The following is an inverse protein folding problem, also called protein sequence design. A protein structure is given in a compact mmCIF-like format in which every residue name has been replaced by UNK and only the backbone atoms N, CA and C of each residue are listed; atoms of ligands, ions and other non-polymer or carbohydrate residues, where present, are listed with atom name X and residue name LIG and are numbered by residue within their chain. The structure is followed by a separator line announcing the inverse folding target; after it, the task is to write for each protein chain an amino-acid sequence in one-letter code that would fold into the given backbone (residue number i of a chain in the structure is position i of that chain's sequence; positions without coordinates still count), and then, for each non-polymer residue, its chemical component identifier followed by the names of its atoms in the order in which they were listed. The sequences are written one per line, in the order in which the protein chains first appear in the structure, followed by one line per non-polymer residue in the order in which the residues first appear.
data_IF_133784106038
#
_entry.id   IF_133784106038
#
_cell.length_a   1.000
_cell.length_b   1.000
_cell.length_c   1.000
_cell.angle_alpha   90.00
_cell.angle_beta   90.00
_cell.angle_gamma   90.00
#
_symmetry.space_group_name_H-M   'P 1'
#
loop_
_entity.id
_entity.type
_entity.pdbx_description
1 polymer ?
#
# COMPACT_ATOMS: atom_id res chain seq x y z
N UNK A 1 25.16 -13.93 0.59
CA UNK A 1 24.63 -12.35 1.04
C UNK A 1 23.73 -11.99 -0.07
N UNK A 2 23.26 -11.86 0.00
CA UNK A 2 22.54 -11.14 -2.14
C UNK A 2 22.37 -9.79 -2.05
N UNK A 3 23.25 -9.29 -2.02
CA UNK A 3 23.50 -7.71 -2.69
C UNK A 3 22.66 -7.54 -3.18
N UNK A 4 21.11 -7.05 -2.57
CA UNK A 4 19.74 -6.68 -3.88
C UNK A 4 20.14 -5.31 -4.07
N UNK A 5 20.15 -5.24 -5.36
CA UNK A 5 19.60 -3.21 -5.56
C UNK A 5 17.94 -2.28 -4.47
N UNK A 6 18.83 -1.70 -4.33
CA UNK A 6 17.87 -0.81 -3.33
C UNK A 6 16.99 -0.20 -4.65
N UNK A 7 15.90 -0.40 -3.93
CA UNK A 7 14.72 0.06 -4.52
C UNK A 7 13.79 -1.42 -5.33
N UNK A 8 14.30 -2.13 -5.62
CA UNK A 8 13.54 -3.44 -6.49
C UNK A 8 12.42 -3.84 -5.64
N UNK A 9 11.96 -3.88 -4.52
CA UNK A 9 10.82 -3.63 -4.26
C UNK A 9 9.48 -2.47 -4.60
N UNK A 10 9.93 -1.53 -4.47
CA UNK A 10 9.85 -0.25 -4.86
C UNK A 10 9.04 0.25 -6.14
N UNK A 11 10.35 -0.73 -7.24
CA UNK A 11 10.01 -0.72 -9.00
C UNK A 11 8.84 -1.97 -9.06
N UNK A 12 9.22 -2.87 -8.43
CA UNK A 12 7.80 -3.80 -8.42
C UNK A 12 6.30 -3.09 -8.12
N UNK A 13 6.26 -2.03 -6.96
CA UNK A 13 5.08 -1.99 -6.77
C UNK A 13 5.05 -0.64 -7.73
N UNK A 14 5.50 0.26 -8.15
CA UNK A 14 5.02 1.18 -9.22
C UNK A 14 4.56 0.31 -10.24
N UNK A 15 5.49 -1.14 -10.99
CA UNK A 15 4.92 -1.41 -12.15
C UNK A 15 3.95 -1.76 -12.08
N UNK A 16 3.27 -2.75 -10.71
CA UNK A 16 2.16 -3.24 -10.57
C UNK A 16 1.19 -2.36 -10.62
N UNK A 17 1.29 -1.39 -9.95
CA UNK A 17 -0.20 0.00 -9.55
C UNK A 17 -0.36 0.21 -11.02
N UNK A 18 0.53 0.54 -11.99
CA UNK A 18 0.43 1.52 -13.05
C UNK A 18 -0.19 0.33 -14.40
N UNK A 19 0.49 -0.73 -13.96
CA UNK A 19 -0.79 -1.65 -14.85
C UNK A 19 -2.20 -2.06 -14.66
N UNK A 20 -2.06 -2.38 -12.60
CA UNK A 20 -3.57 -2.33 -12.61
C UNK A 20 -4.63 -1.03 -13.00
N UNK A 21 -4.07 0.22 -13.24
CA UNK A 21 -4.50 1.59 -13.57
C UNK A 21 -4.97 1.48 -14.94
N UNK A 22 -3.85 0.67 -16.21
CA UNK A 22 -3.69 0.91 -17.33
C UNK A 22 -4.87 -0.88 -18.52
N UNK A 23 -4.86 -1.48 -17.75
CA UNK A 23 -5.52 -2.34 -18.21
C UNK A 23 -6.47 -3.96 -16.85
N UNK A 24 -6.06 -3.10 -15.61
CA UNK A 24 -7.25 -3.74 -14.70
C UNK A 24 -6.55 -4.95 -14.11
N UNK A 25 -6.52 -5.06 -12.63
CA UNK A 25 -5.93 -6.15 -11.77
C UNK A 25 -5.95 -7.54 -12.05
N UNK A 26 -7.21 -8.09 -12.93
CA UNK A 26 -7.13 -9.32 -13.28
C UNK A 26 -6.47 -9.79 -14.27
N UNK A 27 -6.67 -8.59 -15.29
CA UNK A 27 -5.87 -9.14 -16.31
C UNK A 27 -4.03 -8.88 -16.61
N UNK A 28 -3.76 -8.65 -15.30
CA UNK A 28 -2.50 -8.00 -15.05
C UNK A 28 -1.77 -9.34 -14.71
N UNK A 29 -0.53 -9.79 -14.94
CA UNK A 29 0.15 -10.71 -14.44
C UNK A 29 1.38 -10.30 -14.18
N UNK A 30 2.08 -11.55 -12.82
CA UNK A 30 3.44 -10.81 -11.93
C UNK A 30 4.53 -11.14 -13.22
N UNK A 31 4.24 -11.66 -14.25
CA UNK A 31 5.61 -11.79 -15.64
C UNK A 31 5.52 -10.41 -16.10
N UNK A 32 4.47 -9.56 -16.29
CA UNK A 32 4.48 -8.63 -16.81
C UNK A 32 4.99 -7.28 -16.17
N UNK A 33 4.30 -7.16 -14.46
CA UNK A 33 4.84 -7.01 -13.40
C UNK A 33 6.29 -6.75 -13.48
N UNK A 34 7.08 -8.14 -13.32
CA UNK A 34 8.24 -7.64 -13.34
C UNK A 34 8.94 -7.34 -14.27
N UNK A 35 8.50 -7.79 -15.68
CA UNK A 35 9.06 -7.31 -16.59
C UNK A 35 9.23 -5.53 -16.92
N UNK A 36 8.17 -5.29 -16.61
CA UNK A 36 8.18 -3.45 -16.46
C UNK A 36 8.76 -3.19 -14.87
N UNK A 37 9.01 -3.57 -14.02
CA UNK A 37 10.00 -3.64 -13.40
C UNK A 37 11.76 -3.37 -13.76
N UNK A 38 11.74 -4.09 -15.01
CA UNK A 38 13.42 -4.61 -15.36
C UNK A 38 13.96 -5.89 -14.52
N UNK A 39 12.73 -6.54 -13.60
CA UNK A 39 13.31 -7.86 -12.63
C UNK A 39 12.43 -9.22 -13.91
N UNK A 40 12.88 -9.86 -12.74
CA UNK A 40 12.06 -11.36 -13.22
C UNK A 40 11.22 -11.98 -12.78
N UNK A 41 10.43 -12.46 -12.77
CA UNK A 41 9.37 -13.45 -12.00
C UNK A 41 10.09 -13.93 -10.65
N UNK A 42 11.02 -14.57 -10.71
CA UNK A 42 12.13 -14.94 -10.10
C UNK A 42 11.96 -13.79 -8.51
N UNK A 43 12.67 -13.16 -9.20
CA UNK A 43 12.50 -11.87 -8.17
C UNK A 43 11.35 -11.49 -7.70
N UNK A 44 10.50 -10.98 -8.49
CA UNK A 44 9.03 -10.72 -8.35
C UNK A 44 8.61 -11.63 -6.93
N UNK A 45 8.81 -13.27 -6.89
CA UNK A 45 8.20 -14.12 -5.64
C UNK A 45 8.98 -13.98 -4.42
N UNK A 46 10.36 -13.57 -4.56
CA UNK A 46 11.10 -13.50 -3.74
C UNK A 46 10.69 -12.32 -2.54
N UNK A 47 9.81 -11.32 -3.27
CA UNK A 47 9.04 -10.45 -2.55
C UNK A 47 7.95 -10.15 -2.27
N UNK A 48 7.09 -10.79 -3.19
CA UNK A 48 5.57 -10.93 -2.80
C UNK A 48 5.09 -12.54 -3.31
N UNK A 49 4.35 -13.10 -2.55
CA UNK A 49 3.94 -14.61 -2.76
C UNK A 49 3.03 -14.36 -4.19
N UNK A 50 2.39 -13.22 -4.08
CA UNK A 50 1.16 -13.21 -5.66
C UNK A 50 1.40 -11.83 -5.72
N UNK A 51 0.51 -11.52 -7.27
CA UNK A 51 0.39 -10.02 -7.26
C UNK A 51 -0.90 -9.21 -6.31
N UNK A 52 -1.43 -9.81 -5.95
CA UNK A 52 -2.35 -8.87 -4.19
C UNK A 52 -1.54 -8.72 -3.55
N UNK A 53 -0.35 -9.43 -3.22
CA UNK A 53 0.33 -8.64 -2.11
C UNK A 53 1.19 -7.59 -2.04
N UNK A 54 1.22 -7.35 -3.56
CA UNK A 54 2.16 -5.76 -4.05
C UNK A 54 0.93 -4.42 -3.36
N UNK A 55 0.06 -4.93 -3.39
CA UNK A 55 -0.41 -4.00 -2.99
C UNK A 55 -0.57 -3.63 -1.49
N UNK A 56 -0.02 -4.26 -0.41
CA UNK A 56 -0.13 -4.75 0.52
C UNK A 56 1.22 -4.36 1.39
N UNK A 57 2.41 -4.11 0.86
CA UNK A 57 3.70 -4.40 0.65
C UNK A 57 4.44 -3.30 1.42
N UNK A 58 3.63 -2.76 2.23
CA UNK A 58 4.76 -1.54 3.38
C UNK A 58 3.83 -2.06 4.98
N UNK A 59 3.76 -3.00 5.35
CA UNK A 59 3.13 -2.63 6.32
C UNK A 59 3.87 -2.10 7.65
N UNK A 60 5.48 -1.89 7.69
CA UNK A 60 6.13 -1.09 8.49
C UNK A 60 5.94 0.33 8.45
N UNK A 61 5.79 0.45 7.15
CA UNK A 61 5.36 2.18 7.08
C UNK A 61 3.82 2.38 6.98
N UNK A 62 2.83 1.46 7.22
CA UNK A 62 1.39 1.26 7.09
C UNK A 62 1.11 1.28 8.52
N UNK A 63 2.25 1.14 9.45
CA UNK A 63 2.13 0.96 10.74
C UNK A 63 2.47 2.51 11.92
N UNK A 64 3.84 2.85 10.66
CA UNK A 64 3.94 4.10 10.73
C UNK A 64 3.01 5.62 10.94
N UNK A 65 2.49 5.44 9.89
CA UNK A 65 1.20 6.00 9.55
C UNK A 65 0.29 6.00 10.86
N UNK A 66 -0.44 4.66 11.14
CA UNK A 66 -1.03 4.31 12.15
C UNK A 66 -0.78 5.21 13.12
N UNK A 67 0.26 5.11 13.42
CA UNK A 67 1.25 5.07 14.91
C UNK A 67 1.43 7.04 14.78
N UNK A 68 1.69 7.49 13.92
CA UNK A 68 1.13 8.70 13.47
C UNK A 68 -0.12 9.79 13.85
N UNK A 69 -0.83 8.93 13.32
CA UNK A 69 -2.47 9.50 13.17
C UNK A 69 -2.67 9.02 14.60
N UNK A 70 -2.76 8.26 15.41
CA UNK A 70 -3.32 7.86 16.60
C UNK A 70 -2.50 8.96 17.68
N UNK A 71 -1.03 9.29 17.91
CA UNK A 71 -0.17 10.65 17.81
C UNK A 71 -1.37 11.52 17.93
N UNK A 72 -1.41 12.06 16.64
CA UNK A 72 -2.09 13.53 16.32
C UNK A 72 -3.49 13.40 16.72
N UNK A 73 -4.36 12.49 17.13
CA UNK A 73 -5.41 12.26 17.35
C UNK A 73 -5.21 12.77 18.92
N UNK A 74 -4.30 11.59 19.51
CA UNK A 74 -4.38 11.53 21.02
C UNK A 74 -3.85 12.63 21.72
N UNK A 75 -2.98 13.27 21.34
CA UNK A 75 -2.26 14.68 21.92
C UNK A 75 -1.84 15.40 20.49
N UNK A 76 -3.27 16.33 20.26
CA UNK A 76 -2.74 17.41 19.13
C UNK A 76 -2.09 18.07 19.47
N UNK A 77 -1.09 18.97 18.26
CA UNK A 77 -0.38 20.49 18.74
C UNK A 77 -1.10 21.52 19.54
N UNK A 78 -0.66 21.88 20.16
CA UNK A 78 -1.05 23.34 20.90
C UNK A 78 -1.85 24.34 20.21
N UNK A 79 -2.91 24.90 20.16
CA UNK A 79 -3.59 25.57 19.54
C UNK A 79 -3.67 25.05 17.91
N UNK A 80 -3.91 23.83 17.75
CA UNK A 80 -4.72 23.14 16.76
C UNK A 80 -6.23 22.70 17.23
N UNK A 81 -7.58 22.82 15.89
CA UNK A 81 -8.50 22.40 16.41
C UNK A 81 -8.71 20.95 16.35
N UNK A 82 -10.05 20.73 16.51
CA UNK A 82 -9.99 19.05 15.61
C UNK A 82 -10.02 18.87 14.54
N UNK A 83 -10.30 20.00 13.85
CA UNK A 83 -10.31 19.87 12.36
C UNK A 83 -9.13 19.83 11.91
N UNK A 84 -8.33 20.91 12.36
CA UNK A 84 -7.26 20.69 12.18
C UNK A 84 -6.04 19.54 12.49
N UNK A 85 -5.89 18.69 13.34
CA UNK A 85 -5.58 17.66 13.67
C UNK A 85 -5.96 16.20 12.65
N UNK A 86 -7.28 16.74 12.22
CA UNK A 86 -7.66 15.83 11.18
C UNK A 86 -7.30 16.36 10.51
N UNK A 87 -6.91 17.55 9.39
CA UNK A 87 -6.26 17.67 8.07
C UNK A 87 -5.09 17.11 8.44
N UNK A 88 -4.16 17.41 9.31
CA UNK A 88 -3.10 17.27 9.27
C UNK A 88 -2.47 15.30 9.10
N UNK A 89 -3.62 14.85 9.83
CA UNK A 89 -3.82 13.19 9.47
C UNK A 89 -3.80 12.91 8.26
N UNK A 90 -4.96 13.44 7.45
CA UNK A 90 -5.34 13.46 6.08
C UNK A 90 -4.57 13.79 5.00
N UNK A 91 -3.49 14.89 5.78
CA UNK A 91 -2.38 15.19 4.75
C UNK A 91 -1.05 14.09 4.42
N UNK A 92 -0.51 13.45 5.74
CA UNK A 92 0.09 12.58 5.85
C UNK A 92 -0.46 11.42 5.08
N UNK A 93 -1.66 10.83 5.44
CA UNK A 93 -2.01 9.56 4.49
C UNK A 93 -2.04 9.87 3.32
N UNK A 94 -2.44 11.10 2.85
CA UNK A 94 -2.37 11.29 1.81
C UNK A 94 -0.55 11.41 0.77
N UNK A 95 -0.03 11.68 1.83
CA UNK A 95 1.45 12.07 1.26
C UNK A 95 2.27 10.30 1.39
N UNK A 96 1.84 9.37 2.04
CA UNK A 96 1.97 8.64 2.35
C UNK A 96 1.52 7.72 0.44
N UNK A 97 0.38 8.15 0.06
CA UNK A 97 -0.48 7.07 -0.71
C UNK A 97 0.16 7.77 -2.15
N UNK A 98 1.23 9.29 -2.12
CA UNK A 98 2.71 9.54 -3.35
C UNK A 98 1.17 10.27 -4.39
N UNK A 99 1.77 10.75 -5.41
CA UNK A 99 1.22 11.50 -6.82
C UNK A 99 0.15 10.95 -7.35
N UNK A 100 -0.19 9.01 -6.59
CA UNK A 100 -1.26 8.80 -7.50
C UNK A 100 -2.33 8.07 -6.35
N UNK A 101 -3.09 8.86 -5.58
CA UNK A 101 -4.26 8.74 -4.95
C UNK A 101 -5.21 8.28 -5.59
N UNK A 102 -5.22 7.97 -7.32
CA UNK A 102 -5.76 7.11 -8.06
C UNK A 102 -5.85 5.86 -8.15
N UNK A 103 -4.28 5.29 -7.84
CA UNK A 103 -3.81 3.95 -7.38
C UNK A 103 -4.89 3.45 -5.98
N UNK A 104 -4.45 4.52 -4.94
CA UNK A 104 -5.00 3.82 -4.06
C UNK A 104 -6.42 4.29 -3.58
N UNK A 105 -7.22 4.61 -4.44
CA UNK A 105 -8.55 4.48 -4.67
C UNK A 105 -8.76 3.16 -5.45
N UNK A 106 -7.87 3.17 -6.42
CA UNK A 106 -8.71 2.14 -7.50
C UNK A 106 -8.20 0.26 -6.40
N UNK A 107 -7.02 0.74 -5.48
CA UNK A 107 -6.56 -0.37 -4.14
C UNK A 107 -8.05 -0.43 -3.37
N UNK A 108 -8.66 0.85 -3.15
CA UNK A 108 -9.69 0.50 -2.35
C UNK A 108 -10.91 0.41 -2.64
N UNK A 109 -11.21 0.81 -4.07
CA UNK A 109 -12.46 0.24 -5.40
C UNK A 109 -12.23 -1.20 -5.67
N UNK A 110 -11.23 -2.06 -5.97
CA UNK A 110 -10.59 -2.99 -6.03
C UNK A 110 -11.05 -4.05 -4.99
N UNK A 111 -10.52 -3.50 -3.91
CA UNK A 111 -11.04 -4.23 -2.72
C UNK A 111 -12.12 -4.52 -2.15
N UNK A 112 -13.05 -3.45 -2.08
CA UNK A 112 -14.57 -3.60 -2.40
C UNK A 112 -15.30 -4.28 -3.58
N UNK A 113 -14.98 -4.32 -4.66
CA UNK A 113 -15.35 -5.30 -5.81
C UNK A 113 -15.18 -6.71 -5.37
N UNK A 114 -14.26 -7.18 -4.93
CA UNK A 114 -13.99 -8.69 -4.98
C UNK A 114 -14.04 -8.96 -2.86
N UNK A 115 -14.76 -9.91 -3.33
CA UNK A 115 -15.56 -10.20 -1.67
C UNK A 115 -14.46 -11.22 -1.12
N UNK A 116 -13.68 -11.39 -2.33
CA UNK A 116 -12.40 -12.63 -1.82
C UNK A 116 -11.27 -12.00 -0.76
N UNK A 117 -11.51 -10.93 -1.02
CA UNK A 117 -10.37 -9.69 -0.70
C UNK A 117 -10.39 -9.11 0.31
N UNK A 118 -11.86 -8.93 0.72
CA UNK A 118 -12.75 -8.17 2.07
C UNK A 118 -12.23 -9.21 3.12
N UNK A 119 -12.70 -10.69 3.20
CA UNK A 119 -12.30 -11.41 4.10
C UNK A 119 -10.89 -11.63 4.43
N UNK A 120 -9.70 -11.35 4.07
CA UNK A 120 -8.41 -11.04 4.02
C UNK A 120 -8.32 -9.54 4.67
N UNK A 121 -8.76 -8.63 4.47
CA UNK A 121 -8.69 -7.42 5.17
C UNK A 121 -9.43 -7.39 6.43
N UNK A 122 -10.26 -7.89 6.45
CA UNK A 122 -10.81 -8.12 8.03
C UNK A 122 -9.81 -8.75 8.81
N UNK A 123 -8.76 -9.84 8.08
CA UNK A 123 -8.01 -10.36 9.32
C UNK A 123 -7.11 -9.79 9.34
N UNK A 124 -6.35 -9.13 8.65
CA UNK A 124 -5.37 -8.33 8.60
C UNK A 124 -5.65 -6.49 9.89
N UNK A 125 -6.72 -6.09 9.73
CA UNK A 125 -7.06 -5.31 10.14
C UNK A 125 -7.53 -5.37 11.78
N UNK A 126 -8.36 -6.68 12.00
CA UNK A 126 -8.34 -7.52 13.62
C UNK A 126 -6.60 -7.92 14.19
N UNK A 127 -5.90 -8.26 13.19
CA UNK A 127 -4.33 -8.39 14.03
C UNK A 127 -3.36 -6.98 14.07
N UNK A 128 -3.95 -6.08 13.96
CA UNK A 128 -3.35 -4.90 14.52
C UNK A 128 -4.31 -4.14 15.38
N UNK A 129 -5.23 -4.57 15.34
CA UNK A 129 -6.14 -4.42 16.64
C UNK A 129 -6.11 -4.93 18.27
N UNK A 130 -5.58 -6.14 18.03
CA UNK A 130 -5.11 -6.70 19.12
C UNK A 130 -3.73 -6.87 19.62
N UNK A 131 -3.43 -4.83 19.70
CA UNK A 131 -2.18 -4.90 20.96
C UNK A 131 -2.74 -3.48 21.42
#
# INVERSE_FOLDING_TARGET
MGRWEPGAQTRLREAAWTLFGEKGYNETTVAEIAARAGLSSRTFFRYFPDKSEVLFADPEQERQVADELTRLISSPPAGTTPFDALALGLREVASFWGRDWSLARQRHHLIRLHPDLTERESAKIRQLADV
#
